data_IF_309076047467
#
_entry.id   IF_309076047467
#
_cell.length_a   1.000
_cell.length_b   1.000
_cell.length_c   1.000
_cell.angle_alpha   90.00
_cell.angle_beta   90.00
_cell.angle_gamma   90.00
#
_symmetry.space_group_name_H-M   'P 1'
#
loop_
_entity.id
_entity.type
_entity.pdbx_description
1 polymer ?
#
# COMPACT_ATOMS: atom_id res chain seq x y z
N UNK A 1 -17.19 39.68 -15.63
CA UNK A 1 -15.71 40.15 -15.39
C UNK A 1 -15.93 38.92 -14.39
N UNK A 2 -14.44 38.20 -14.23
CA UNK A 2 -14.44 37.14 -13.41
C UNK A 2 -13.62 37.48 -12.52
N UNK A 3 -14.17 37.23 -11.06
CA UNK A 3 -13.44 38.13 -9.82
C UNK A 3 -12.97 37.22 -9.20
N UNK A 4 -13.04 35.74 -9.21
CA UNK A 4 -12.55 34.58 -9.11
C UNK A 4 -10.82 35.08 -9.35
N UNK A 5 -10.64 34.87 -10.45
CA UNK A 5 -9.41 35.18 -11.20
C UNK A 5 -8.55 36.16 -11.04
N UNK A 6 -9.38 37.36 -10.49
CA UNK A 6 -8.78 38.36 -10.12
C UNK A 6 -8.21 38.32 -8.97
N UNK A 7 -8.94 37.91 -7.86
CA UNK A 7 -8.70 37.69 -5.80
C UNK A 7 -7.10 36.92 -6.06
N UNK A 8 -7.32 35.67 -7.03
CA UNK A 8 -5.82 34.73 -7.51
C UNK A 8 -4.99 35.87 -7.62
N UNK A 9 -5.10 36.43 -8.76
CA UNK A 9 -3.97 37.22 -8.99
C UNK A 9 -3.59 37.79 -7.93
N UNK A 10 -4.55 38.48 -7.35
CA UNK A 10 -4.08 39.62 -6.13
C UNK A 10 -3.36 39.24 -4.81
N UNK A 11 -3.67 37.65 -4.40
CA UNK A 11 -3.24 37.36 -2.99
C UNK A 11 -2.10 36.03 -3.95
N UNK A 12 -2.01 35.91 -4.83
CA UNK A 12 -1.14 34.83 -5.49
C UNK A 12 -0.22 33.62 -4.86
N UNK A 13 0.86 34.36 -3.89
CA UNK A 13 1.58 33.09 -2.95
C UNK A 13 0.99 32.89 -2.09
N UNK A 14 -0.42 33.39 -1.29
CA UNK A 14 -1.36 32.82 -0.48
C UNK A 14 -2.06 31.44 -1.26
N UNK A 15 -2.72 31.85 -2.48
CA UNK A 15 -3.23 30.52 -3.06
C UNK A 15 -2.30 29.59 -3.41
N UNK A 16 -0.67 29.47 -4.10
CA UNK A 16 -0.56 29.13 -4.60
C UNK A 16 0.10 28.17 -3.46
N UNK A 17 0.43 28.35 -2.02
CA UNK A 17 0.87 28.43 -0.53
C UNK A 17 -0.43 26.73 -0.54
N UNK A 18 -1.02 27.44 -0.77
CA UNK A 18 -2.60 26.48 -0.30
C UNK A 18 -2.81 25.31 -1.54
N UNK A 19 -3.12 25.38 -2.55
CA UNK A 19 -2.71 24.60 -3.88
C UNK A 19 -1.82 23.55 -3.52
N UNK A 20 -0.67 23.93 -3.34
CA UNK A 20 0.59 23.08 -3.16
C UNK A 20 0.28 22.01 -1.71
N UNK A 21 -0.44 22.95 -0.43
CA UNK A 21 -0.40 21.66 0.54
C UNK A 21 -1.91 21.29 0.07
N UNK A 22 -2.79 21.26 -0.48
CA UNK A 22 -3.77 20.55 -0.71
C UNK A 22 -2.90 19.20 -2.01
N UNK A 23 -2.39 19.38 -2.91
CA UNK A 23 -1.41 18.62 -3.81
C UNK A 23 -0.48 17.63 -2.51
N UNK A 24 0.13 18.12 -2.16
CA UNK A 24 0.70 17.67 -1.05
C UNK A 24 -0.43 16.39 -0.28
N UNK A 25 -1.40 16.62 0.27
CA UNK A 25 -2.04 15.89 0.62
C UNK A 25 -2.69 15.16 -0.06
N UNK A 26 -3.04 15.52 -1.06
CA UNK A 26 -3.72 14.44 -2.57
C UNK A 26 -2.75 13.55 -2.46
N UNK A 27 -0.97 13.63 -2.92
CA UNK A 27 -0.84 12.86 -3.46
C UNK A 27 -0.18 11.34 -1.82
N UNK A 28 -0.21 12.04 -0.95
CA UNK A 28 0.02 11.23 0.21
C UNK A 28 -1.22 10.04 0.30
N UNK A 29 -2.37 10.60 -0.20
CA UNK A 29 -3.65 9.76 0.17
C UNK A 29 -3.47 8.82 -1.14
N UNK A 30 -2.98 9.44 -2.18
CA UNK A 30 -2.46 8.57 -3.51
C UNK A 30 -1.38 7.61 -3.45
N UNK A 31 -0.40 7.78 -2.31
CA UNK A 31 0.89 7.13 -2.19
C UNK A 31 0.77 5.64 -1.37
N UNK A 32 -0.55 6.07 -0.41
CA UNK A 32 -1.07 5.00 1.01
C UNK A 32 -1.65 4.30 -0.25
N UNK A 33 -2.74 4.82 -1.21
CA UNK A 33 -3.39 3.66 -1.98
C UNK A 33 -2.79 2.65 -3.03
N UNK A 34 -1.67 3.32 -3.13
CA UNK A 34 -0.43 2.61 -4.02
C UNK A 34 0.30 1.59 -3.15
N UNK A 35 0.52 1.72 -1.85
CA UNK A 35 1.38 1.17 -0.93
C UNK A 35 0.67 0.07 -0.57
N UNK A 36 -0.73 0.32 -0.29
CA UNK A 36 -1.60 -0.55 0.12
C UNK A 36 -2.10 -1.86 -1.30
N UNK A 37 -2.29 -1.20 -2.34
CA UNK A 37 -2.52 -2.06 -3.76
C UNK A 37 -1.27 -2.81 -3.91
N UNK A 38 0.12 -2.51 -3.68
CA UNK A 38 0.97 -3.00 -3.34
C UNK A 38 1.19 -4.58 -2.72
N UNK A 39 1.24 -4.52 -1.25
CA UNK A 39 1.18 -4.83 -0.35
C UNK A 39 0.27 -6.41 -0.27
N UNK A 40 -1.01 -6.02 -0.90
CA UNK A 40 -2.27 -6.81 -1.08
C UNK A 40 -1.27 -8.08 -2.58
N UNK A 41 -1.24 -7.17 -3.56
CA UNK A 41 -0.77 -7.96 -4.46
C UNK A 41 0.38 -9.06 -4.41
N UNK A 42 1.64 -8.09 -3.69
CA UNK A 42 2.65 -8.85 -2.85
C UNK A 42 2.38 -10.15 -1.95
N UNK A 43 1.08 -10.15 -1.44
CA UNK A 43 1.26 -11.07 -0.23
C UNK A 43 0.25 -11.90 -0.99
N UNK A 44 -0.04 -11.72 -2.33
CA UNK A 44 -1.10 -13.10 -2.78
C UNK A 44 -0.58 -13.44 -4.06
N UNK A 45 0.80 -12.96 -4.13
CA UNK A 45 1.61 -13.19 -5.80
C UNK A 45 2.05 -15.15 -5.84
N UNK A 46 1.82 -15.61 -4.35
CA UNK A 46 2.48 -17.00 -4.37
C UNK A 46 1.16 -17.71 -4.65
N UNK A 47 0.24 -17.06 -4.19
CA UNK A 47 -0.92 -18.18 -3.95
C UNK A 47 -1.46 -18.02 -5.40
N UNK A 48 -1.70 -17.35 -6.02
CA UNK A 48 -1.89 -16.18 -7.86
C UNK A 48 -0.91 -17.36 -9.19
N UNK A 49 0.32 -17.37 -8.93
CA UNK A 49 0.90 -18.06 -9.48
C UNK A 49 1.00 -19.74 -9.09
N UNK A 50 1.15 -20.12 -8.04
CA UNK A 50 1.23 -21.54 -8.03
C UNK A 50 0.30 -22.48 -8.20
N UNK A 51 -1.13 -22.20 -8.72
CA UNK A 51 -2.32 -22.52 -9.20
C UNK A 51 -3.23 -23.68 -8.55
N UNK A 52 -2.71 -23.59 -7.38
CA UNK A 52 -2.61 -25.20 -6.70
C UNK A 52 -4.48 -25.43 -5.94
N UNK A 53 -4.85 -26.72 -6.44
CA UNK A 53 -6.14 -26.84 -6.04
C UNK A 53 -6.96 -27.24 -5.06
N UNK A 54 -5.66 -27.49 -4.49
CA UNK A 54 -6.01 -28.10 -2.52
C UNK A 54 -4.66 -27.71 -2.15
N UNK A 55 -4.86 -27.20 -1.08
CA UNK A 55 -3.61 -26.33 0.27
C UNK A 55 -3.79 -27.41 1.31
N UNK A 56 -3.25 -27.78 1.93
CA UNK A 56 -3.01 -28.70 2.63
C UNK A 56 -1.79 -28.07 4.07
N UNK A 57 -2.58 -27.49 4.71
CA UNK A 57 -1.90 -27.08 5.93
C UNK A 57 -1.92 -27.55 7.44
N UNK A 58 -0.86 -27.17 8.17
CA UNK A 58 -1.00 -27.61 9.91
C UNK A 58 -1.96 -27.11 10.26
N UNK A 59 -3.28 -27.77 11.13
CA UNK A 59 -3.48 -27.04 12.15
C UNK A 59 -3.22 -25.72 13.07
N UNK A 60 -4.10 -24.42 13.29
CA UNK A 60 -3.47 -23.64 13.77
C UNK A 60 -2.21 -22.87 13.87
N UNK A 61 -1.59 -23.43 11.80
CA UNK A 61 -0.66 -22.09 11.38
C UNK A 61 -1.78 -21.05 10.60
N UNK A 62 -0.57 -19.82 10.66
CA UNK A 62 -0.86 -18.06 9.60
C UNK A 62 -0.57 -19.01 8.35
N UNK A 63 -0.84 -20.38 7.95
CA UNK A 63 -0.64 -20.83 6.32
C UNK A 63 0.22 -21.00 6.16
N UNK A 64 0.25 -21.17 4.82
CA UNK A 64 1.94 -21.98 4.18
C UNK A 64 3.02 -21.12 4.30
N UNK A 65 2.84 -19.96 3.76
CA UNK A 65 3.69 -18.99 3.09
C UNK A 65 4.21 -17.80 4.54
N UNK A 66 3.22 -17.60 5.57
CA UNK A 66 2.86 -16.76 6.45
C UNK A 66 3.63 -17.52 7.77
N UNK A 67 3.72 -18.19 8.01
CA UNK A 67 4.26 -19.36 9.40
C UNK A 67 5.84 -19.07 9.51
N UNK A 68 6.56 -19.11 10.27
CA UNK A 68 7.68 -18.50 11.24
C UNK A 68 8.58 -19.66 10.43
N UNK A 69 9.09 -19.87 9.43
CA UNK A 69 10.21 -21.17 8.92
C UNK A 69 11.34 -21.46 10.34
N UNK A 70 11.02 -22.07 10.85
CA UNK A 70 12.41 -22.52 12.15
C UNK A 70 11.90 -24.36 12.03
N UNK A 71 13.04 -24.55 11.85
CA UNK A 71 13.26 -25.87 11.93
C UNK A 71 14.37 -25.76 13.67
N UNK A 72 13.67 -26.56 14.35
CA UNK A 72 14.28 -27.46 15.66
C UNK A 72 15.43 -27.47 15.59
N UNK A 73 16.85 -27.19 16.32
CA UNK A 73 17.82 -27.79 15.81
C UNK A 73 17.88 -29.29 16.73
N UNK A 74 17.02 -29.54 17.32
CA UNK A 74 16.90 -31.22 17.50
C UNK A 74 16.54 -32.11 16.20
N UNK A 75 16.64 -31.79 14.99
CA UNK A 75 16.16 -32.61 14.12
C UNK A 75 17.55 -33.41 12.91
N UNK A 76 18.71 -32.51 13.48
CA UNK A 76 20.37 -33.20 13.27
C UNK A 76 20.16 -34.05 14.54
N UNK A 77 21.03 -35.16 13.70
CA UNK A 77 21.60 -36.43 14.58
C UNK A 77 22.87 -36.24 14.49
#
# INVERSE_FOLDING_TARGET
MNLAVRDVRYKLGRFLLTAVGLGLLLMIVMGMGGIYAGIVADATLLVDELDADLWVVQRNTRGPFAELSRVPSNVED
#
